data_IF_160061483752
#
_entry.id   IF_160061483752
#
_cell.length_a   1.000
_cell.length_b   1.000
_cell.length_c   1.000
_cell.angle_alpha   90.00
_cell.angle_beta   90.00
_cell.angle_gamma   90.00
#
_symmetry.space_group_name_H-M   'P 1'
#
loop_
_entity.id
_entity.type
_entity.pdbx_description
1 polymer ?
#
# COMPACT_ATOMS: atom_id res chain seq x y z
N UNK A 1 -6.61 20.59 20.66
CA UNK A 1 -6.26 20.57 19.28
C UNK A 1 -6.24 20.67 18.09
N UNK A 2 -6.17 19.41 17.68
CA UNK A 2 -6.27 19.41 16.52
C UNK A 2 -7.96 18.68 16.37
N UNK A 3 -8.09 17.93 17.02
CA UNK A 3 -9.86 17.59 17.30
C UNK A 3 -10.58 18.72 17.20
N UNK A 4 -10.05 19.57 17.75
CA UNK A 4 -11.00 21.00 18.11
C UNK A 4 -10.98 21.72 16.69
N UNK A 5 -9.69 21.68 15.80
CA UNK A 5 -9.90 22.41 14.87
C UNK A 5 -10.77 21.51 13.47
N UNK A 6 -10.62 20.29 13.70
CA UNK A 6 -11.31 19.46 12.74
C UNK A 6 -12.89 19.76 13.04
N UNK A 7 -13.21 19.46 14.76
CA UNK A 7 -15.02 19.71 14.39
C UNK A 7 -15.01 21.38 14.17
N UNK A 8 -14.05 22.42 14.09
CA UNK A 8 -14.46 23.65 13.46
C UNK A 8 -14.73 23.80 12.41
N UNK A 9 -13.43 22.85 11.63
CA UNK A 9 -13.61 23.15 10.18
C UNK A 9 -15.16 22.16 9.87
N UNK A 10 -15.36 21.36 10.36
CA UNK A 10 -16.93 20.52 10.11
C UNK A 10 -18.14 21.53 10.49
N UNK A 11 -17.83 22.26 11.64
CA UNK A 11 -19.16 23.11 12.29
C UNK A 11 -19.29 24.12 11.01
N UNK A 12 -17.64 24.59 10.45
CA UNK A 12 -17.95 25.87 9.17
C UNK A 12 -18.49 25.25 7.63
N UNK A 13 -18.01 24.13 7.39
CA UNK A 13 -18.59 23.54 6.06
C UNK A 13 -20.19 22.97 6.34
N UNK A 14 -20.72 23.27 7.00
CA UNK A 14 -21.47 22.29 7.50
C UNK A 14 -22.33 21.24 7.31
N UNK A 15 -21.30 19.68 7.05
CA UNK A 15 -21.20 18.91 7.16
C UNK A 15 -21.78 18.22 8.46
N UNK A 16 -22.96 17.52 8.46
CA UNK A 16 -23.69 16.37 8.97
C UNK A 16 -23.12 15.43 9.52
N UNK A 17 -21.98 15.46 10.53
CA UNK A 17 -21.52 14.24 10.94
C UNK A 17 -22.37 12.81 11.81
N UNK A 18 -22.49 11.47 11.30
CA UNK A 18 -23.09 10.92 12.06
C UNK A 18 -22.73 10.94 13.42
N UNK A 19 -23.75 9.91 14.20
CA UNK A 19 -22.99 10.05 15.54
C UNK A 19 -22.14 9.36 15.76
N UNK A 20 -21.93 8.07 14.81
CA UNK A 20 -20.27 7.49 14.90
C UNK A 20 -19.12 8.25 14.27
N UNK A 21 -19.35 9.16 13.67
CA UNK A 21 -18.44 9.62 13.28
C UNK A 21 -18.12 10.81 14.01
N UNK A 22 -18.83 11.40 14.90
CA UNK A 22 -18.48 12.27 15.86
C UNK A 22 -17.92 11.26 16.96
N UNK A 23 -18.21 10.55 17.55
CA UNK A 23 -17.51 9.90 18.49
C UNK A 23 -16.13 9.07 17.56
N UNK A 24 -15.86 8.66 16.79
CA UNK A 24 -14.64 8.58 16.34
C UNK A 24 -13.82 9.86 16.07
N UNK A 25 -14.44 10.94 15.61
CA UNK A 25 -13.59 12.21 16.02
C UNK A 25 -12.92 12.39 16.93
N UNK A 26 -14.05 12.19 18.08
CA UNK A 26 -14.19 12.78 19.50
C UNK A 26 -12.49 11.81 20.12
N UNK A 27 -12.58 10.44 19.78
CA UNK A 27 -11.64 9.44 20.12
C UNK A 27 -10.67 9.64 19.33
N UNK A 28 -10.33 10.14 18.15
CA UNK A 28 -8.99 10.40 17.46
C UNK A 28 -7.93 10.94 18.49
N UNK A 29 -6.73 9.79 18.82
CA UNK A 29 -5.92 10.13 19.45
C UNK A 29 -4.91 11.23 18.46
N UNK A 30 -4.68 12.00 19.91
CA UNK A 30 -3.80 13.06 19.43
C UNK A 30 -2.09 12.29 19.16
N UNK A 31 -1.87 12.40 17.95
CA UNK A 31 -0.34 12.24 17.46
C UNK A 31 0.46 12.92 17.79
N UNK A 32 1.99 13.02 18.31
CA UNK A 32 3.38 13.40 18.69
C UNK A 32 3.17 14.38 17.28
N UNK A 33 3.61 15.41 17.08
CA UNK A 33 3.70 15.81 16.11
C UNK A 33 5.36 16.00 15.36
N UNK A 34 6.14 15.49 16.49
CA UNK A 34 7.82 15.00 15.85
C UNK A 34 7.48 13.22 15.33
N UNK A 35 6.49 12.55 16.15
CA UNK A 35 6.39 11.02 15.71
C UNK A 35 5.77 11.24 14.08
N UNK A 36 4.96 12.01 13.80
CA UNK A 36 4.32 11.87 12.53
C UNK A 36 4.92 12.85 11.85
N UNK A 37 5.98 13.79 12.10
CA UNK A 37 7.42 14.22 11.19
C UNK A 37 7.72 12.96 11.06
N UNK A 38 8.42 12.21 11.59
CA UNK A 38 9.50 11.16 11.30
C UNK A 38 8.10 9.91 10.25
N UNK A 39 7.50 9.51 10.63
CA UNK A 39 6.47 8.98 10.20
C UNK A 39 6.36 9.47 8.85
N UNK A 40 5.91 10.92 8.28
CA UNK A 40 5.60 11.32 6.84
C UNK A 40 7.12 11.05 6.58
N UNK A 41 8.23 11.38 6.91
CA UNK A 41 9.89 11.09 6.17
C UNK A 41 10.21 9.72 5.95
N UNK A 42 9.66 8.77 6.76
CA UNK A 42 9.31 7.22 6.57
C UNK A 42 8.66 6.83 5.01
N UNK A 43 7.56 7.45 4.87
CA UNK A 43 6.59 7.42 3.43
C UNK A 43 7.41 8.33 2.34
N UNK A 44 7.99 9.05 2.72
CA UNK A 44 8.82 10.16 1.80
C UNK A 44 10.07 9.22 0.99
N UNK A 45 10.70 8.29 2.09
CA UNK A 45 12.03 7.76 1.45
C UNK A 45 11.26 6.18 0.93
N UNK A 46 9.81 5.33 1.54
CA UNK A 46 9.71 4.29 1.36
C UNK A 46 8.97 4.26 -0.33
N UNK A 47 8.50 5.76 -1.03
CA UNK A 47 8.57 6.01 -1.96
C UNK A 47 8.90 6.15 -3.19
N UNK A 48 10.31 5.67 -2.82
CA UNK A 48 11.61 5.89 -3.57
C UNK A 48 11.78 4.60 -4.16
N UNK A 49 11.77 3.69 -3.82
CA UNK A 49 11.62 1.66 -3.91
C UNK A 49 13.02 1.72 -4.23
N UNK A 50 13.81 2.15 -3.29
CA UNK A 50 15.68 1.52 -3.53
C UNK A 50 16.11 1.16 -2.46
N UNK A 51 17.12 0.17 -2.28
CA UNK A 51 17.97 -0.25 -1.12
C UNK A 51 18.29 0.73 -0.52
N UNK A 52 18.59 1.66 -0.77
CA UNK A 52 19.18 3.09 0.46
C UNK A 52 17.93 3.57 0.75
N UNK A 53 17.01 3.89 0.25
CA UNK A 53 16.00 4.94 0.83
C UNK A 53 15.01 3.75 1.71
N UNK A 54 14.53 2.46 1.20
CA UNK A 54 14.19 1.49 2.05
C UNK A 54 14.51 1.62 3.62
N UNK A 55 16.04 1.81 3.62
CA UNK A 55 16.82 1.18 5.47
C UNK A 55 16.44 2.66 5.59
N UNK A 56 16.83 4.13 4.96
CA UNK A 56 15.63 4.90 5.96
C UNK A 56 14.39 4.97 6.60
N UNK A 57 13.71 4.31 5.38
CA UNK A 57 12.07 4.55 5.58
C UNK A 57 12.28 3.64 7.09
N UNK A 58 13.27 2.58 7.06
CA UNK A 58 12.97 1.46 7.96
C UNK A 58 13.25 2.38 9.61
N UNK A 59 14.52 3.22 9.77
CA UNK A 59 15.22 3.86 10.45
C UNK A 59 13.80 5.28 11.02
N UNK A 60 13.20 5.64 9.82
CA UNK A 60 12.44 6.98 10.18
C UNK A 60 10.99 6.51 10.70
N UNK A 61 10.42 4.81 10.52
CA UNK A 61 9.74 4.47 10.92
C UNK A 61 9.60 4.19 12.30
N UNK A 62 10.73 3.46 12.40
CA UNK A 62 11.34 3.23 14.20
C UNK A 62 11.86 4.52 14.98
N UNK A 63 11.80 5.70 14.30
CA UNK A 63 11.84 6.61 15.43
C UNK A 63 10.23 7.32 15.35
N UNK A 64 9.62 6.89 14.92
CA UNK A 64 8.30 7.73 14.96
C UNK A 64 7.51 6.46 16.25
N UNK A 65 8.00 5.28 16.14
CA UNK A 65 7.26 4.29 17.26
C UNK A 65 8.29 4.72 18.50
N UNK A 66 9.73 4.96 18.75
CA UNK A 66 10.27 5.34 19.72
C UNK A 66 9.41 6.31 20.13
N UNK A 67 9.37 7.57 19.66
CA UNK A 67 8.33 8.94 19.97
C UNK A 67 7.44 8.98 20.18
N UNK A 68 6.72 7.58 19.68
CA UNK A 68 4.95 7.64 19.97
C UNK A 68 4.58 5.90 19.98
N UNK A 69 5.17 4.72 20.92
CA UNK A 69 4.94 3.95 21.03
C UNK A 69 3.68 3.29 20.58
N UNK A 70 2.31 4.03 20.47
CA UNK A 70 1.38 4.02 20.14
C UNK A 70 0.59 4.10 19.04
N UNK A 71 1.59 4.75 18.05
CA UNK A 71 1.53 4.84 16.85
C UNK A 71 1.08 3.76 15.60
N UNK A 72 0.01 3.24 15.12
CA UNK A 72 -0.11 2.00 14.48
C UNK A 72 0.01 2.25 13.23
N UNK A 73 -0.17 3.56 12.77
CA UNK A 73 0.55 3.62 11.31
C UNK A 73 1.66 3.81 11.21
N UNK A 74 2.55 3.89 11.96
CA UNK A 74 3.96 4.07 12.25
C UNK A 74 4.22 2.68 11.93
N UNK A 75 3.82 1.61 12.74
CA UNK A 75 3.76 0.02 12.70
C UNK A 75 3.79 -0.34 11.34
N UNK A 76 2.62 0.07 10.40
CA UNK A 76 2.19 -0.57 9.51
C UNK A 76 3.16 0.06 8.63
N UNK A 77 3.92 1.51 8.31
CA UNK A 77 4.70 1.52 7.67
C UNK A 77 6.21 0.70 7.73
N UNK A 78 6.51 0.68 8.97
CA UNK A 78 7.63 -0.17 8.79
C UNK A 78 7.32 -1.71 8.72
N UNK A 79 5.77 -2.34 8.63
CA UNK A 79 5.77 -3.72 8.23
C UNK A 79 6.13 -3.48 6.56
N UNK A 80 5.34 -2.80 5.91
CA UNK A 80 5.67 -2.44 4.48
C UNK A 80 7.10 -1.96 4.03
N UNK A 81 8.04 -1.34 5.02
CA UNK A 81 9.21 -0.93 4.49
C UNK A 81 10.21 -2.59 4.78
N UNK A 82 9.62 -3.26 5.56
CA UNK A 82 10.43 -4.61 5.85
C UNK A 82 10.30 -5.23 4.37
N UNK A 83 8.93 -5.61 4.06
CA UNK A 83 8.36 -6.14 2.52
C UNK A 83 9.31 -5.55 1.50
N UNK A 84 9.89 -4.12 1.52
CA UNK A 84 9.79 -3.57 0.30
C UNK A 84 11.64 -3.96 0.60
N UNK A 85 11.86 -4.44 1.35
CA UNK A 85 13.53 -4.67 1.88
C UNK A 85 13.92 -5.83 1.19
N UNK A 86 12.99 -6.65 1.01
CA UNK A 86 12.73 -7.89 0.53
C UNK A 86 12.82 -7.83 -0.97
N UNK A 87 12.43 -7.12 -1.23
CA UNK A 87 12.27 -6.76 -3.15
C UNK A 87 13.25 -6.00 -3.53
N UNK A 88 13.90 -4.93 -2.97
CA UNK A 88 14.55 -3.83 -3.48
C UNK A 88 15.80 -4.00 -2.83
N UNK A 89 16.11 -4.72 -1.86
CA UNK A 89 17.10 -5.08 -0.79
C UNK A 89 17.59 -6.00 -1.30
N UNK A 90 17.63 -7.07 -2.15
CA UNK A 90 18.00 -8.22 -2.63
C UNK A 90 18.16 -9.56 -1.66
N UNK A 91 17.77 -9.15 -0.64
CA UNK A 91 17.83 -9.92 0.24
C UNK A 91 16.69 -11.46 0.47
N UNK A 92 15.77 -11.24 -0.90
CA UNK A 92 14.80 -12.70 -1.54
C UNK A 92 13.65 -12.66 -0.11
N UNK A 93 12.72 -13.09 -0.64
CA UNK A 93 11.09 -13.13 -0.55
C UNK A 93 11.57 -14.10 0.82
N UNK A 94 10.74 -13.54 1.89
CA UNK A 94 10.53 -14.48 3.09
C UNK A 94 11.31 -14.28 4.19
N UNK A 95 12.35 -13.71 4.03
CA UNK A 95 14.06 -12.94 4.92
C UNK A 95 13.33 -11.94 5.67
N UNK A 96 11.74 -11.34 5.77
CA UNK A 96 11.73 -10.39 6.55
C UNK A 96 10.32 -10.58 7.37
N UNK A 97 9.72 -11.85 6.59
CA UNK A 97 8.26 -12.10 7.11
C UNK A 97 8.14 -12.12 8.39
N UNK A 98 9.02 -12.65 9.64
CA UNK A 98 8.75 -12.65 10.50
C UNK A 98 8.60 -11.40 11.43
N UNK A 99 9.48 -10.48 10.82
CA UNK A 99 9.35 -8.79 11.50
C UNK A 99 8.42 -8.20 10.58
N UNK A 100 7.80 -8.40 9.34
CA UNK A 100 6.49 -7.43 8.36
C UNK A 100 5.45 -8.61 9.26
N UNK A 101 4.87 -9.58 10.07
CA UNK A 101 4.27 -10.09 10.85
C UNK A 101 4.48 -9.34 12.18
N UNK A 102 4.94 -8.78 12.98
CA UNK A 102 5.20 -8.60 13.80
C UNK A 102 4.65 -7.23 14.10
N UNK A 103 5.16 -6.61 12.73
CA UNK A 103 4.94 -5.38 13.11
C UNK A 103 3.47 -5.27 12.65
N UNK A 104 2.78 -5.73 11.57
CA UNK A 104 1.62 -5.58 11.20
C UNK A 104 0.86 -6.04 11.94
N UNK A 105 0.79 -6.91 12.99
CA UNK A 105 0.13 -7.58 14.15
C UNK A 105 -0.28 -6.59 15.00
N UNK A 106 1.24 -5.69 15.62
CA UNK A 106 1.46 -4.62 16.66
C UNK A 106 0.48 -3.63 15.85
N UNK A 107 0.36 -3.12 14.56
CA UNK A 107 -0.68 -2.16 14.18
C UNK A 107 -2.05 -2.08 14.74
N UNK A 108 -2.37 -3.28 14.14
CA UNK A 108 -3.47 -4.02 14.25
C UNK A 108 -4.34 -4.28 15.60
N UNK A 109 -3.29 -4.47 16.85
CA UNK A 109 -3.28 -4.39 18.29
C UNK A 109 -3.78 -3.33 18.57
N UNK A 110 -3.25 -2.07 17.84
CA UNK A 110 -2.91 -0.42 18.65
C UNK A 110 -4.36 -0.12 17.76
N UNK A 111 -4.57 -0.71 16.90
CA UNK A 111 -6.03 0.13 16.02
C UNK A 111 -6.39 -1.16 15.20
N UNK A 112 -7.43 -1.71 15.46
CA UNK A 112 -8.16 -2.88 14.88
C UNK A 112 -9.15 -2.60 13.42
N UNK A 113 -9.10 -1.07 13.27
CA UNK A 113 -9.63 -0.69 11.89
C UNK A 113 -8.75 -0.09 10.84
N UNK A 114 -7.36 -0.25 11.21
CA UNK A 114 -6.45 0.33 10.29
C UNK A 114 -6.40 -0.33 9.41
N UNK A 115 -6.77 0.03 7.73
CA UNK A 115 -7.24 -0.13 6.45
C UNK A 115 -5.45 -0.69 5.96
N UNK A 116 -4.65 0.27 6.41
CA UNK A 116 -3.18 -0.40 5.75
C UNK A 116 -2.75 -1.62 6.35
N UNK A 117 -3.18 -1.93 7.66
CA UNK A 117 -2.58 -3.04 8.62
C UNK A 117 -3.31 -4.25 8.09
N UNK A 118 -4.92 -4.55 7.70
CA UNK A 118 -5.44 -5.13 6.91
C UNK A 118 -5.08 -5.75 5.72
N UNK A 119 -4.86 -4.84 4.95
CA UNK A 119 -3.99 -5.05 3.50
C UNK A 119 -2.42 -5.74 3.78
N UNK A 120 -1.96 -5.38 4.53
CA UNK A 120 -0.64 -5.88 4.75
C UNK A 120 -0.69 -7.50 5.53
N UNK A 121 -1.75 -7.70 6.14
CA UNK A 121 -2.06 -8.93 7.15
C UNK A 121 -2.60 -9.92 5.79
N UNK A 122 -3.35 -9.21 4.75
CA UNK A 122 -3.93 -10.26 3.47
C UNK A 122 -2.57 -10.45 2.67
N UNK A 123 -1.60 -9.71 2.35
CA UNK A 123 -0.48 -9.97 1.73
C UNK A 123 0.56 -10.95 2.65
N UNK A 124 0.61 -10.94 3.77
CA UNK A 124 0.70 -11.68 4.33
C UNK A 124 0.02 -13.50 4.12
N UNK A 125 -1.39 -13.60 4.12
CA UNK A 125 -1.53 -14.28 4.16
C UNK A 125 -1.45 -15.13 2.74
N UNK A 126 -1.25 -14.48 1.89
CA UNK A 126 -1.23 -14.57 0.49
C UNK A 126 0.17 -15.10 0.13
N UNK A 127 1.13 -14.63 0.48
CA UNK A 127 3.05 -14.78 0.33
C UNK A 127 3.19 -15.69 1.28
N UNK A 128 2.88 -15.93 2.60
CA UNK A 128 3.74 -16.85 3.34
C UNK A 128 2.65 -17.86 3.75
N UNK A 129 1.51 -17.66 3.79
CA UNK A 129 0.40 -18.72 4.88
C UNK A 129 -0.07 -19.53 3.63
N UNK A 130 -0.15 -19.20 2.69
CA UNK A 130 -1.07 -19.47 1.36
C UNK A 130 -2.88 -19.82 1.82
N UNK A 131 -3.07 -19.00 2.70
CA UNK A 131 -4.08 -18.75 3.30
C UNK A 131 -5.20 -17.94 2.34
N UNK A 132 -6.32 -18.99 1.20
CA UNK A 132 -6.66 -18.15 0.30
C UNK A 132 -7.69 -17.46 0.69
N UNK A 133 -8.57 -17.85 1.45
CA UNK A 133 -9.56 -17.14 2.37
C UNK A 133 -9.49 -16.09 3.01
N UNK A 134 -8.17 -16.01 4.16
CA UNK A 134 -8.07 -15.11 5.27
C UNK A 134 -7.63 -13.86 3.86
N UNK A 135 -6.20 -14.32 3.28
CA UNK A 135 -6.40 -13.14 2.12
C UNK A 135 -7.42 -12.44 1.42
N UNK A 136 -8.65 -13.67 0.98
CA UNK A 136 -9.65 -12.49 0.66
C UNK A 136 -10.56 -11.57 1.42
N UNK A 137 -10.86 -12.07 2.59
CA UNK A 137 -11.03 -11.28 3.89
C UNK A 137 -10.38 -9.88 4.04
N UNK A 138 -9.39 -10.27 4.67
CA UNK A 138 -8.24 -9.55 4.68
C UNK A 138 -8.60 -7.93 3.54
N UNK A 139 -8.09 -8.65 2.51
CA UNK A 139 -8.00 -7.20 1.56
C UNK A 139 -8.72 -6.74 1.39
N UNK A 140 -10.95 -7.17 1.67
CA UNK A 140 -12.07 -7.00 1.50
C UNK A 140 -12.07 -6.19 2.56
N UNK A 141 -11.76 -6.46 3.73
CA UNK A 141 -11.65 -5.58 4.67
C UNK A 141 -11.39 -4.68 4.89
N UNK A 142 -9.62 -4.14 4.32
CA UNK A 142 -9.07 -2.67 3.93
C UNK A 142 -9.86 -2.17 3.02
N UNK A 143 -10.00 -2.75 2.02
CA UNK A 143 -10.92 -1.96 1.15
C UNK A 143 -12.18 -1.58 1.51
N UNK A 144 -13.37 -1.61 2.15
CA UNK A 144 -14.09 -0.97 3.22
C UNK A 144 -13.90 -0.11 3.98
N UNK A 145 -12.38 -0.47 4.87
CA UNK A 145 -12.12 0.83 5.92
C UNK A 145 -11.93 2.05 5.01
N UNK A 146 -11.08 2.07 4.19
CA UNK A 146 -10.39 2.90 3.69
C UNK A 146 -10.92 2.32 1.78
N UNK A 147 -11.52 2.76 1.12
CA UNK A 147 -12.04 2.56 -0.23
C UNK A 147 -11.07 3.57 -1.01
N UNK A 148 -10.41 4.40 -0.41
CA UNK A 148 -9.21 5.11 -1.40
C UNK A 148 -8.00 4.91 -1.54
N UNK A 149 -7.53 3.66 -0.55
CA UNK A 149 -5.97 3.09 -0.26
C UNK A 149 -6.18 2.22 -1.33
N UNK A 150 -4.80 2.94 -2.44
CA UNK A 150 -4.71 2.10 -3.70
C UNK A 150 -4.11 0.96 -3.27
N UNK A 151 -3.08 0.78 -2.73
CA UNK A 151 -1.93 -0.24 -2.15
C UNK A 151 -3.28 -1.56 -2.20
N UNK A 152 -4.00 -1.58 -1.35
CA UNK A 152 -5.32 -2.36 -0.96
C UNK A 152 -6.08 -3.05 -2.31
N UNK A 153 -5.99 -2.09 -3.08
CA UNK A 153 -6.59 -2.69 -4.85
C UNK A 153 -5.66 -3.19 -5.61
N UNK A 154 -4.16 -2.93 -5.36
CA UNK A 154 -3.14 -3.37 -6.27
C UNK A 154 -3.10 -5.20 -5.38
N UNK A 155 -2.74 -5.15 -4.10
CA UNK A 155 -2.76 -5.79 -3.47
C UNK A 155 -3.65 -7.41 -3.67
N UNK A 156 -5.43 -6.58 -3.97
CA UNK A 156 -6.21 -7.83 -3.90
C UNK A 156 -6.19 -8.30 -5.62
N UNK A 157 -6.15 -6.97 -6.81
CA UNK A 157 -5.68 -7.49 -8.24
C UNK A 157 -4.36 -8.35 -8.58
N UNK A 158 -3.40 -8.67 -7.52
CA UNK A 158 -2.57 -9.56 -7.60
C UNK A 158 -3.11 -11.06 -6.74
N UNK A 159 -3.83 -10.95 -5.95
CA UNK A 159 -4.27 -12.45 -5.39
C UNK A 159 -5.51 -12.90 -6.36
N UNK A 160 -6.47 -11.64 -6.85
CA UNK A 160 -7.02 -12.01 -8.15
C UNK A 160 -6.93 -13.06 -9.12
N UNK A 161 -5.66 -12.04 -9.69
CA UNK A 161 -4.53 -12.71 -10.67
C UNK A 161 -4.17 -14.17 -10.54
N UNK A 162 -4.02 -14.85 -9.56
CA UNK A 162 -3.37 -15.76 -9.18
C UNK A 162 -4.36 -16.96 -8.77
N UNK A 163 -5.73 -16.59 -8.13
CA UNK A 163 -6.52 -17.16 -8.26
C UNK A 163 -7.62 -17.31 -9.76
N UNK A 164 -7.00 -16.78 -10.90
CA UNK A 164 -7.40 -16.89 -12.17
C UNK A 164 -9.10 -15.88 -12.52
N UNK A 165 -9.48 -15.08 -10.99
CA UNK A 165 -10.34 -13.83 -11.31
C UNK A 165 -9.65 -12.74 -12.12
N UNK A 166 -9.80 -13.16 -13.69
CA UNK A 166 -8.90 -12.17 -14.37
C UNK A 166 -9.65 -11.14 -14.57
N UNK A 167 -10.69 -10.42 -15.12
CA UNK A 167 -11.94 -9.38 -15.16
C UNK A 167 -12.14 -8.69 -13.73
N UNK A 168 -11.91 -9.39 -12.90
CA UNK A 168 -12.23 -8.86 -11.38
C UNK A 168 -10.71 -7.92 -11.22
N UNK A 169 -9.61 -8.67 -11.23
CA UNK A 169 -7.86 -8.18 -10.85
C UNK A 169 -7.80 -7.07 -12.10
N UNK A 170 -8.51 -7.08 -13.17
CA UNK A 170 -8.29 -5.78 -13.82
C UNK A 170 -8.94 -4.85 -13.32
N UNK A 171 -10.11 -4.85 -12.81
CA UNK A 171 -11.23 -3.58 -12.64
C UNK A 171 -10.35 -3.41 -10.98
N UNK A 172 -9.88 -4.12 -10.11
CA UNK A 172 -9.52 -3.79 -9.11
C UNK A 172 -7.70 -3.01 -9.42
N UNK A 173 -7.02 -3.63 -10.61
CA UNK A 173 -6.00 -2.68 -11.02
C UNK A 173 -6.37 -1.61 -11.15
N UNK A 174 -7.13 -1.16 -12.11
CA UNK A 174 -7.91 0.03 -12.63
C UNK A 174 -7.97 0.73 -11.43
N UNK A 175 -8.70 0.66 -10.64
CA UNK A 175 -9.08 1.65 -9.50
C UNK A 175 -7.81 1.78 -8.66
N UNK A 176 -6.94 1.21 -8.44
CA UNK A 176 -5.68 1.37 -7.96
C UNK A 176 -4.96 2.72 -8.63
N UNK A 177 -5.03 2.66 -10.24
CA UNK A 177 -4.97 3.93 -10.92
C UNK A 177 -5.54 5.17 -11.06
N UNK A 178 -6.79 4.81 -10.67
CA UNK A 178 -8.04 5.87 -10.53
C UNK A 178 -7.91 6.66 -9.19
N UNK A 179 -7.60 6.37 -8.28
CA UNK A 179 -7.37 6.96 -7.08
C UNK A 179 -6.06 7.32 -6.88
N UNK A 180 -4.62 7.26 -7.93
CA UNK A 180 -3.54 7.59 -7.62
C UNK A 180 -2.80 7.51 -9.04
N UNK A 181 -3.56 8.70 -9.98
CA UNK A 181 -3.05 8.95 -11.49
C UNK A 181 -1.80 8.63 -11.72
N UNK A 182 -0.79 9.65 -10.86
CA UNK A 182 -0.05 9.88 -10.78
C UNK A 182 1.39 8.76 -10.28
N UNK A 183 0.92 8.04 -10.08
CA UNK A 183 1.53 6.92 -9.64
C UNK A 183 2.59 5.90 -10.65
N UNK A 184 3.72 5.87 -10.54
CA UNK A 184 4.24 5.32 -12.16
C UNK A 184 4.18 3.76 -11.28
N UNK A 185 4.10 3.36 -10.41
CA UNK A 185 4.21 1.98 -9.95
C UNK A 185 3.15 1.01 -9.57
N UNK A 186 1.94 2.09 -9.53
CA UNK A 186 0.43 1.54 -9.27
C UNK A 186 0.10 1.40 -11.17
N UNK A 187 0.50 2.50 -12.21
CA UNK A 187 0.06 2.15 -13.89
C UNK A 187 0.94 0.97 -14.14
N UNK A 188 2.35 0.88 -13.91
CA UNK A 188 3.24 -0.45 -14.12
C UNK A 188 2.63 -1.87 -13.66
N UNK A 189 1.75 -1.68 -12.24
CA UNK A 189 1.27 -2.38 -11.81
C UNK A 189 -0.22 -3.45 -12.69
N UNK A 190 -0.62 -2.63 -12.89
CA UNK A 190 -2.13 -2.68 -13.68
C UNK A 190 -1.49 -2.72 -15.36
N UNK A 191 -0.46 -2.67 -15.73
CA UNK A 191 0.41 -3.19 -16.93
C UNK A 191 0.87 -4.51 -17.03
N UNK A 192 1.73 -4.73 -15.58
CA UNK A 192 1.36 -6.67 -14.95
C UNK A 192 0.18 -7.50 -14.93
N UNK A 193 -0.56 -6.84 -14.86
CA UNK A 193 -2.37 -7.62 -14.66
C UNK A 193 -2.40 -7.90 -16.01
N UNK A 194 -2.57 -6.49 -16.74
CA UNK A 194 -2.61 -6.92 -18.17
C UNK A 194 -2.21 -7.76 -18.87
N UNK A 195 -0.48 -8.04 -18.75
CA UNK A 195 0.27 -8.69 -19.34
C UNK A 195 -0.02 -10.53 -19.08
N UNK A 196 -0.36 -10.91 -17.81
CA UNK A 196 -0.78 -12.11 -17.36
C UNK A 196 -2.15 -12.53 -18.03
N UNK A 197 -3.03 -10.98 -18.59
CA UNK A 197 -4.18 -10.94 -18.98
C UNK A 197 -3.83 -11.33 -20.57
N UNK A 198 -2.81 -11.67 -21.38
CA UNK A 198 -2.32 -11.89 -22.23
C UNK A 198 -2.51 -10.35 -23.48
N UNK A 199 -3.02 -9.64 -22.67
CA UNK A 199 -3.39 -8.06 -23.50
C UNK A 199 -2.27 -7.10 -23.47
N UNK A 200 -1.37 -7.72 -24.23
CA UNK A 200 0.44 -7.41 -24.49
C UNK A 200 0.44 -6.17 -25.12
N UNK A 201 -0.57 -5.61 -25.89
CA UNK A 201 -0.62 -4.11 -26.24
C UNK A 201 -0.87 -3.09 -25.37
N UNK A 202 -2.16 -3.40 -24.46
CA UNK A 202 -2.56 -2.78 -23.43
C UNK A 202 -1.56 -2.60 -22.20
N UNK A 203 -1.00 -4.04 -22.47
CA UNK A 203 0.45 -3.69 -20.96
C UNK A 203 1.45 -2.95 -21.57
N UNK A 204 2.13 -2.78 -22.72
CA UNK A 204 2.95 -1.95 -23.54
C UNK A 204 2.71 -0.75 -23.40
N UNK A 205 1.51 0.08 -23.50
CA UNK A 205 0.71 1.22 -23.41
C UNK A 205 0.80 1.62 -21.59
N UNK A 206 0.64 0.50 -20.64
CA UNK A 206 0.65 0.94 -19.49
C UNK A 206 2.10 1.30 -18.80
N UNK A 207 3.25 0.20 -19.24
CA UNK A 207 4.46 0.24 -18.86
C UNK A 207 5.42 1.89 -19.83
N UNK A 208 4.68 2.22 -21.09
CA UNK A 208 4.90 3.61 -21.41
C UNK A 208 4.74 4.87 -20.60
N UNK A 209 3.29 4.69 -20.09
CA UNK A 209 2.79 6.10 -19.34
C UNK A 209 3.52 5.27 -17.94
N UNK A 210 3.87 4.81 -17.44
CA UNK A 210 4.75 4.53 -16.46
C UNK A 210 6.01 5.28 -16.41
N UNK A 211 6.64 5.00 -17.44
CA UNK A 211 7.92 5.73 -18.36
C UNK A 211 7.72 7.37 -18.44
N UNK A 212 6.68 7.60 -18.62
CA UNK A 212 6.83 9.07 -19.07
C UNK A 212 6.65 9.78 -17.47
N UNK A 213 5.90 9.13 -16.58
CA UNK A 213 6.27 9.65 -14.89
C UNK A 213 7.28 9.96 -14.82
N UNK A 214 8.08 8.39 -14.92
CA UNK A 214 9.04 8.28 -13.72
C UNK A 214 10.11 7.16 -15.05
N UNK A 215 10.95 8.44 -15.65
CA UNK A 215 11.68 7.95 -17.18
C UNK A 215 12.70 6.66 -16.39
N UNK A 216 13.32 6.94 -14.96
CA UNK A 216 14.34 5.56 -14.24
C UNK A 216 13.17 4.70 -13.72
N UNK A 217 12.30 4.40 -13.86
CA UNK A 217 11.22 3.47 -13.53
C UNK A 217 11.67 2.13 -13.38
N UNK A 218 12.42 1.57 -13.16
CA UNK A 218 13.17 -0.24 -13.48
C UNK A 218 12.21 -1.02 -13.66
N UNK A 219 11.22 -1.28 -12.87
CA UNK A 219 10.26 -2.44 -13.31
C UNK A 219 9.58 -2.09 -14.61
N UNK A 220 9.13 -1.14 -15.09
CA UNK A 220 8.45 -0.75 -16.09
C UNK A 220 10.02 -1.03 -17.56
N UNK A 221 10.70 -0.56 -17.34
CA UNK A 221 11.54 -0.76 -18.42
C UNK A 221 11.84 -2.32 -18.62
N UNK A 222 12.00 -3.14 -17.67
CA UNK A 222 12.07 -4.68 -17.75
C UNK A 222 10.67 -5.38 -18.22
N UNK A 223 9.73 -4.76 -17.88
CA UNK A 223 8.65 -5.68 -18.35
C UNK A 223 8.00 -5.10 -19.11
N UNK A 224 8.30 -4.40 -20.57
CA UNK A 224 7.76 -3.82 -21.74
C UNK A 224 8.76 -4.54 -22.70
N UNK A 225 10.14 -4.56 -22.28
CA UNK A 225 10.62 -5.82 -23.03
C UNK A 225 9.93 -7.21 -23.21
N UNK A 226 9.94 -7.77 -22.10
CA UNK A 226 9.00 -8.94 -22.11
C UNK A 226 7.65 -8.53 -22.55
N UNK A 227 7.07 -7.79 -22.56
CA UNK A 227 5.91 -7.42 -23.29
C UNK A 227 6.13 -7.67 -24.99
N UNK A 228 6.85 -6.58 -25.51
CA UNK A 228 7.32 -7.05 -27.22
C UNK A 228 7.65 -7.99 -27.56
N UNK A 229 8.31 -8.53 -26.27
CA UNK A 229 8.47 -10.13 -27.27
C UNK A 229 7.41 -11.18 -27.09
N UNK A 230 6.39 -10.84 -26.61
CA UNK A 230 5.46 -11.49 -26.62
C UNK A 230 4.76 -11.09 -27.84
N UNK A 231 4.88 -9.98 -28.36
CA UNK A 231 4.59 -9.80 -29.72
C UNK A 231 5.13 -9.57 -31.07
N UNK A 232 6.26 -10.38 -30.70
CA UNK A 232 7.17 -10.50 -32.08
C UNK A 232 8.39 -9.34 -32.05
N UNK A 233 8.11 -8.59 -31.70
CA UNK A 233 9.23 -6.83 -32.04
C UNK A 233 10.66 -7.47 -30.96
#
# INVERSE_FOLDING_TARGET
MQSELAQAIVSEIRVHLTPQERQHLASARTINPDAYNAYLLGNYHSSKRNPAAVTKAIEYFQEAIRIDPNYAQAYAGLANAYFEREVWGGLGIGKMADQTRRATLKALELDGELAEGHALLGRIHFQSDWDWQSTEAEYKRAIELNPNLAGSYVGYAYFLQVTGRHQEALAAAHRAVELDPLSAPNICDEGRILYRARQYESAVARYQRALELDPGYLPALGRIADAYEQLGN
#
